data_IF_455489850416
#
_entry.id   IF_455489850416
#
_cell.length_a   1.000
_cell.length_b   1.000
_cell.length_c   1.000
_cell.angle_alpha   90.00
_cell.angle_beta   90.00
_cell.angle_gamma   90.00
#
_symmetry.space_group_name_H-M   'P 1'
#
loop_
_entity.id
_entity.type
_entity.pdbx_description
1 polymer ?
#
# COMPACT_ATOMS: atom_id res chain seq x y z
N UNK A 1 7.72 -5.86 62.94
CA UNK A 1 6.55 -5.57 62.61
C UNK A 1 6.45 -4.49 62.13
N UNK A 2 7.00 -4.74 60.54
CA UNK A 2 5.89 -4.41 59.30
C UNK A 2 5.83 -2.99 58.83
N UNK A 3 5.84 -2.23 57.96
CA UNK A 3 5.38 -2.90 56.69
C UNK A 3 6.63 -1.73 55.55
N UNK A 4 7.34 -2.57 54.84
CA UNK A 4 6.93 -2.50 53.05
C UNK A 4 7.47 -0.96 52.30
N UNK A 5 8.45 -0.40 52.08
CA UNK A 5 8.32 0.43 50.41
C UNK A 5 9.16 0.15 49.31
N UNK A 6 8.92 -1.26 49.22
CA UNK A 6 9.24 -1.71 47.48
C UNK A 6 8.54 -0.53 46.58
N UNK A 7 9.88 0.96 45.75
CA UNK A 7 10.61 -0.38 44.58
C UNK A 7 10.03 -0.02 43.47
N UNK A 8 10.10 1.19 42.38
CA UNK A 8 9.75 1.23 41.66
C UNK A 8 10.59 1.79 40.71
N UNK A 9 11.48 1.08 40.21
CA UNK A 9 12.43 1.80 38.88
C UNK A 9 11.78 1.82 37.93
N UNK A 10 12.20 3.31 37.30
CA UNK A 10 11.88 4.06 35.98
C UNK A 10 12.11 2.26 34.89
N UNK A 11 11.55 1.55 34.65
CA UNK A 11 11.84 0.94 33.57
C UNK A 11 11.52 1.70 32.40
N UNK A 12 13.03 2.03 31.76
CA UNK A 12 12.73 2.50 31.02
C UNK A 12 11.79 2.16 29.61
N UNK A 13 10.79 2.62 29.42
CA UNK A 13 10.10 2.02 27.83
C UNK A 13 11.28 2.71 26.66
N UNK A 14 12.02 1.39 26.15
CA UNK A 14 12.76 1.64 25.24
C UNK A 14 11.73 2.32 24.05
N UNK A 15 11.81 3.52 24.08
CA UNK A 15 11.11 4.12 22.57
C UNK A 15 12.59 4.92 22.03
N UNK A 16 12.58 3.12 21.10
CA UNK A 16 12.74 3.16 19.83
C UNK A 16 11.39 3.72 18.81
N UNK A 17 11.14 4.83 19.15
CA UNK A 17 10.71 5.53 18.34
C UNK A 17 11.67 6.12 17.20
N UNK A 18 12.31 5.99 16.51
CA UNK A 18 12.81 6.26 15.56
C UNK A 18 12.12 7.48 15.58
N UNK A 19 12.92 8.72 16.11
CA UNK A 19 12.72 9.95 16.16
C UNK A 19 12.71 10.40 13.87
N UNK A 20 11.73 10.05 13.14
CA UNK A 20 11.50 10.33 11.85
C UNK A 20 11.56 12.44 12.47
N UNK A 21 12.27 12.59 11.51
CA UNK A 21 12.40 14.15 11.55
C UNK A 21 11.08 14.61 11.42
N UNK A 22 10.80 16.06 11.86
CA UNK A 22 9.33 16.46 11.51
C UNK A 22 9.52 17.02 9.78
N UNK A 23 9.57 15.90 9.12
CA UNK A 23 9.90 16.37 7.38
C UNK A 23 8.27 16.86 7.66
N UNK A 24 7.98 18.02 7.02
CA UNK A 24 6.40 17.69 6.09
C UNK A 24 6.36 17.01 5.26
N UNK A 25 4.90 16.49 5.07
CA UNK A 25 4.67 15.25 4.23
C UNK A 25 4.73 15.21 2.71
N UNK A 26 5.02 17.02 2.62
CA UNK A 26 5.13 17.17 0.55
C UNK A 26 6.97 16.61 0.50
N UNK A 27 7.91 17.29 1.15
CA UNK A 27 9.45 16.88 0.69
C UNK A 27 9.12 15.58 1.20
N UNK A 28 8.68 15.00 2.08
CA UNK A 28 8.94 13.67 2.12
C UNK A 28 8.31 12.86 0.61
N UNK A 29 7.50 13.19 0.16
CA UNK A 29 6.47 12.68 -0.78
C UNK A 29 7.51 12.66 -1.80
N UNK A 30 7.88 13.89 -2.14
CA UNK A 30 9.20 14.30 -3.30
C UNK A 30 10.30 13.22 -3.62
N UNK A 31 10.66 13.29 -2.20
CA UNK A 31 11.69 12.10 -2.42
C UNK A 31 11.48 10.43 -2.08
N UNK A 32 10.40 10.18 -1.78
CA UNK A 32 10.11 9.02 -2.31
C UNK A 32 9.78 8.98 -3.49
N UNK A 33 9.63 9.83 -3.81
CA UNK A 33 9.27 9.48 -5.70
C UNK A 33 10.07 9.56 -6.61
N UNK A 34 11.23 10.10 -6.33
CA UNK A 34 12.76 10.19 -6.24
C UNK A 34 13.20 8.80 -6.53
N UNK A 35 13.33 8.04 -5.16
CA UNK A 35 13.49 6.82 -4.86
C UNK A 35 13.02 5.77 -5.78
N UNK A 36 11.71 6.28 -5.88
CA UNK A 36 10.79 4.83 -6.43
C UNK A 36 10.99 4.96 -7.74
N UNK A 37 11.22 6.02 -8.76
CA UNK A 37 11.55 6.63 -9.81
C UNK A 37 13.16 5.89 -9.89
N UNK A 38 14.38 6.09 -9.01
CA UNK A 38 15.56 5.87 -8.92
C UNK A 38 15.66 4.27 -9.14
N UNK A 39 14.36 3.30 -8.69
CA UNK A 39 14.09 1.65 -8.04
C UNK A 39 13.49 1.35 -9.94
N UNK A 40 12.75 2.14 -10.24
CA UNK A 40 12.22 1.91 -11.46
C UNK A 40 13.34 1.75 -12.49
N UNK A 41 14.39 2.68 -12.67
CA UNK A 41 15.67 3.17 -13.26
C UNK A 41 16.77 2.33 -13.36
N UNK A 42 16.53 1.54 -12.27
CA UNK A 42 18.01 0.59 -11.74
C UNK A 42 18.03 -0.72 -12.05
N UNK A 43 16.41 -0.94 -12.09
CA UNK A 43 16.12 -2.47 -12.53
C UNK A 43 16.22 -2.60 -14.50
N UNK A 44 15.45 -1.42 -14.76
CA UNK A 44 15.80 -1.40 -16.10
C UNK A 44 17.21 -1.42 -16.68
N UNK A 45 18.10 -0.45 -15.94
CA UNK A 45 19.47 -0.28 -16.49
C UNK A 45 19.99 -1.50 -16.10
N UNK A 46 19.67 -2.54 -15.23
CA UNK A 46 20.11 -3.77 -14.99
C UNK A 46 19.83 -4.61 -16.35
N UNK A 47 18.53 -4.58 -16.93
CA UNK A 47 18.06 -5.75 -17.98
C UNK A 47 18.24 -5.26 -19.13
N UNK A 48 18.54 -3.90 -19.31
CA UNK A 48 19.38 -3.44 -20.44
C UNK A 48 20.49 -3.47 -20.53
N UNK A 49 21.62 -3.32 -19.74
CA UNK A 49 22.74 -3.40 -19.87
C UNK A 49 23.44 -5.10 -19.64
N UNK A 50 22.87 -5.53 -18.84
CA UNK A 50 23.32 -7.09 -18.41
C UNK A 50 22.77 -7.71 -18.86
N UNK A 51 21.74 -8.30 -19.09
CA UNK A 51 20.54 -8.88 -19.39
C UNK A 51 20.16 -8.96 -21.38
N UNK A 52 20.72 -7.87 -21.63
CA UNK A 52 20.52 -7.83 -23.19
C UNK A 52 18.81 -7.77 -23.75
N UNK A 53 18.60 -6.58 -22.78
CA UNK A 53 17.02 -5.66 -23.40
C UNK A 53 16.17 -6.38 -23.26
N UNK A 54 15.11 -5.77 -23.90
CA UNK A 54 13.70 -6.03 -23.78
C UNK A 54 13.29 -6.78 -25.43
N UNK A 55 12.63 -7.98 -24.97
CA UNK A 55 11.68 -8.02 -26.34
C UNK A 55 10.47 -8.98 -25.75
N UNK A 56 9.52 -9.22 -26.44
CA UNK A 56 8.26 -9.95 -26.36
C UNK A 56 7.68 -11.07 -27.22
N UNK A 57 8.85 -12.16 -26.72
CA UNK A 57 9.03 -13.09 -27.98
C UNK A 57 9.20 -14.39 -27.79
N UNK A 58 9.19 -14.82 -26.18
CA UNK A 58 9.37 -15.78 -25.29
C UNK A 58 10.93 -16.23 -25.30
N UNK A 59 12.05 -14.96 -25.50
CA UNK A 59 13.38 -15.04 -25.54
C UNK A 59 13.61 -14.98 -23.77
N UNK A 60 14.44 -14.67 -23.22
CA UNK A 60 15.23 -14.52 -22.24
C UNK A 60 15.46 -12.75 -21.63
N UNK A 61 15.05 -12.22 -23.28
CA UNK A 61 14.92 -10.81 -23.29
C UNK A 61 13.14 -10.22 -22.62
N UNK A 62 12.44 -11.60 -23.13
CA UNK A 62 10.92 -11.01 -22.67
C UNK A 62 10.59 -11.45 -20.80
N UNK A 63 11.83 -12.52 -20.38
CA UNK A 63 11.79 -12.40 -18.84
C UNK A 63 12.44 -11.45 -18.08
N UNK A 64 13.15 -10.13 -18.84
CA UNK A 64 13.76 -8.69 -18.45
C UNK A 64 12.15 -7.86 -18.18
N UNK A 65 11.54 -7.72 -18.71
CA UNK A 65 10.36 -7.30 -18.32
C UNK A 65 9.19 -8.14 -16.84
N UNK A 66 9.50 -9.12 -16.17
CA UNK A 66 8.99 -9.88 -15.30
C UNK A 66 9.52 -8.48 -13.88
N UNK A 67 10.70 -8.18 -13.76
CA UNK A 67 11.35 -7.35 -12.95
C UNK A 67 10.80 -6.29 -13.16
N UNK A 68 11.11 -5.80 -13.85
CA UNK A 68 10.99 -4.47 -14.55
C UNK A 68 9.22 -4.31 -13.70
N UNK A 69 8.08 -4.78 -14.66
CA UNK A 69 6.65 -4.56 -14.09
C UNK A 69 6.26 -4.70 -13.13
N UNK A 70 7.11 -5.60 -11.95
CA UNK A 70 7.21 -5.81 -10.99
C UNK A 70 7.61 -4.75 -9.94
N UNK A 71 8.42 -4.44 -10.18
CA UNK A 71 8.86 -3.29 -9.33
C UNK A 71 8.19 -2.38 -9.50
N UNK A 72 7.76 -1.52 -11.03
CA UNK A 72 7.01 -0.46 -11.67
C UNK A 72 5.58 -0.81 -10.95
N UNK A 73 5.06 -1.63 -10.70
CA UNK A 73 3.54 -2.00 -10.56
C UNK A 73 3.49 -2.59 -9.02
N UNK A 74 4.16 -2.90 -8.40
CA UNK A 74 3.82 -3.56 -7.56
C UNK A 74 4.32 -3.02 -6.01
N UNK A 75 5.88 -2.53 -6.64
CA UNK A 75 6.39 -1.50 -5.49
C UNK A 75 5.97 -0.21 -5.84
N UNK A 76 6.53 0.46 -6.47
CA UNK A 76 6.17 1.58 -6.87
C UNK A 76 4.95 2.48 -7.05
N UNK A 77 4.13 1.98 -7.76
CA UNK A 77 2.85 2.34 -8.37
C UNK A 77 2.05 2.08 -6.93
N UNK A 78 1.93 0.75 -6.30
CA UNK A 78 1.39 0.50 -5.17
C UNK A 78 2.01 0.83 -4.29
N UNK A 79 3.48 1.48 -4.01
CA UNK A 79 3.27 2.12 -2.55
C UNK A 79 2.49 3.76 -2.55
N UNK A 80 2.70 4.37 -4.12
CA UNK A 80 1.93 5.69 -4.50
C UNK A 80 0.21 5.43 -4.10
N UNK A 81 -0.27 4.16 -4.48
CA UNK A 81 -1.70 4.04 -4.35
C UNK A 81 -1.99 4.32 -2.70
N UNK A 82 -1.08 3.62 -1.89
CA UNK A 82 -1.13 3.05 -0.75
C UNK A 82 -1.69 4.47 0.18
N UNK A 83 -0.43 5.92 -0.40
CA UNK A 83 -0.30 6.73 0.42
C UNK A 83 -1.27 8.05 -0.30
N UNK A 84 -1.95 7.46 -0.90
CA UNK A 84 -2.90 8.75 -1.63
C UNK A 84 -3.92 9.58 -0.29
N UNK A 85 -4.36 8.73 0.15
CA UNK A 85 -4.65 9.48 1.71
C UNK A 85 -4.26 10.40 2.62
N UNK A 86 -2.74 10.46 2.45
CA UNK A 86 -2.09 10.64 3.28
C UNK A 86 -1.64 12.18 2.83
N UNK A 87 -1.55 12.56 1.74
CA UNK A 87 -1.51 13.84 0.89
C UNK A 87 -2.22 14.89 1.54
N UNK A 88 -1.49 16.12 1.86
CA UNK A 88 -2.79 17.14 2.40
C UNK A 88 -3.91 17.70 1.39
N UNK A 89 -4.01 17.74 0.37
CA UNK A 89 -5.19 18.37 -0.42
C UNK A 89 -6.15 17.29 -0.08
N UNK A 90 -6.09 15.31 0.30
CA UNK A 90 -6.99 15.13 -0.09
C UNK A 90 -7.96 15.42 1.44
N UNK A 91 -7.33 15.96 2.37
CA UNK A 91 -8.11 16.28 3.82
C UNK A 91 -9.10 16.85 3.53
N UNK A 92 -9.26 17.85 2.56
CA UNK A 92 -10.59 19.00 2.51
C UNK A 92 -11.22 18.14 1.38
N UNK A 93 -12.53 18.51 1.51
CA UNK A 93 -13.32 18.28 0.16
C UNK A 93 -13.60 16.77 0.19
N UNK A 94 -14.45 16.52 -0.92
CA UNK A 94 -15.23 15.06 -1.44
C UNK A 94 -14.16 13.94 -1.09
N UNK A 95 -14.22 12.53 -0.93
CA UNK A 95 -13.52 11.78 -0.89
C UNK A 95 -13.83 10.87 -2.02
N UNK A 96 -14.19 11.38 -3.26
CA UNK A 96 -14.74 10.33 -4.17
C UNK A 96 -13.24 9.93 -5.18
N UNK A 97 -12.96 11.51 -5.60
CA UNK A 97 -11.91 11.81 -6.46
C UNK A 97 -10.24 10.86 -5.88
N UNK A 98 -10.29 10.80 -4.81
CA UNK A 98 -9.24 10.83 -3.90
C UNK A 98 -9.24 9.03 -4.05
N UNK A 99 -10.74 8.37 -3.66
CA UNK A 99 -11.05 6.74 -3.96
C UNK A 99 -10.96 6.45 -5.73
N UNK A 100 -11.07 6.98 -6.04
CA UNK A 100 -11.51 7.05 -7.57
C UNK A 100 -9.32 6.38 -7.80
N UNK A 101 -8.95 7.52 -7.61
CA UNK A 101 -7.08 7.66 -7.82
C UNK A 101 -6.53 6.65 -7.09
N UNK A 102 -6.79 6.60 -5.67
CA UNK A 102 -6.23 4.93 -5.22
C UNK A 102 -6.61 3.88 -6.34
N UNK A 103 -7.96 3.49 -6.48
CA UNK A 103 -8.41 2.17 -7.28
C UNK A 103 -7.71 2.21 -8.95
N UNK A 104 -7.30 3.22 -9.45
CA UNK A 104 -7.00 3.35 -10.44
C UNK A 104 -5.33 3.47 -10.66
N UNK A 105 -4.93 3.70 -9.97
CA UNK A 105 -3.05 3.34 -9.08
C UNK A 105 -3.01 2.15 -9.01
N UNK A 106 -4.24 1.34 -8.08
CA UNK A 106 -4.08 0.12 -7.44
C UNK A 106 -5.16 -1.03 -8.94
N UNK A 107 -5.42 -0.63 -10.03
CA UNK A 107 -5.75 -0.96 -11.42
C UNK A 107 -4.33 -1.21 -11.93
N UNK A 108 -3.51 -0.19 -12.27
CA UNK A 108 -2.66 0.04 -13.06
C UNK A 108 -1.63 -0.91 -12.60
N UNK A 109 -1.34 -0.81 -11.48
CA UNK A 109 -0.06 -1.91 -10.78
C UNK A 109 -1.10 -3.51 -11.18
N UNK A 110 -2.05 -3.59 -10.53
CA UNK A 110 -2.00 -5.29 -11.01
C UNK A 110 -2.23 -5.42 -12.37
N UNK A 111 -2.41 -4.58 -13.48
CA UNK A 111 -2.25 -4.90 -14.95
C UNK A 111 -0.47 -5.10 -15.12
N UNK A 112 0.45 -4.11 -14.77
CA UNK A 112 1.61 -4.52 -14.88
C UNK A 112 2.00 -5.83 -14.07
N UNK A 113 1.53 -6.17 -13.38
CA UNK A 113 1.52 -7.47 -12.64
C UNK A 113 1.32 -8.94 -13.23
N UNK A 114 0.22 -8.18 -13.62
CA UNK A 114 -0.07 -9.72 -14.92
C UNK A 114 0.78 -9.61 -16.35
N UNK A 115 1.00 -8.38 -16.62
CA UNK A 115 1.82 -8.55 -17.55
C UNK A 115 3.25 -9.09 -17.07
N UNK A 116 3.74 -8.42 -16.20
CA UNK A 116 5.10 -9.42 -15.46
C UNK A 116 4.65 -10.92 -15.58
N UNK A 117 3.63 -11.39 -14.71
CA UNK A 117 3.29 -12.64 -15.14
C UNK A 117 3.34 -13.26 -16.41
N UNK A 118 2.79 -12.86 -17.18
CA UNK A 118 2.46 -13.57 -18.63
C UNK A 118 4.53 -13.41 -19.30
N UNK A 119 5.00 -12.34 -19.19
CA UNK A 119 6.13 -12.56 -19.55
C UNK A 119 7.12 -13.95 -18.76
N UNK A 120 7.20 -13.92 -17.63
CA UNK A 120 7.69 -15.49 -16.97
C UNK A 120 7.26 -16.58 -17.50
N UNK A 121 5.83 -16.56 -17.29
CA UNK A 121 5.17 -17.84 -17.39
C UNK A 121 5.64 -18.03 -19.28
N UNK A 122 5.52 -17.38 -20.01
CA UNK A 122 5.89 -17.41 -21.53
C UNK A 122 7.46 -17.83 -21.42
N UNK A 123 7.90 -17.05 -21.20
CA UNK A 123 9.36 -17.37 -20.87
C UNK A 123 10.05 -18.90 -20.91
N UNK A 124 9.20 -19.09 -19.46
CA UNK A 124 9.62 -20.07 -18.72
C UNK A 124 8.92 -21.63 -20.06
N UNK A 125 7.71 -21.42 -20.61
CA UNK A 125 7.15 -22.54 -21.35
C UNK A 125 7.79 -22.83 -22.65
N UNK A 126 8.37 -21.29 -23.41
CA UNK A 126 9.08 -21.44 -24.46
C UNK A 126 10.62 -21.74 -23.46
N UNK A 127 11.01 -22.14 -23.10
CA UNK A 127 12.43 -22.65 -22.55
C UNK A 127 12.26 -24.15 -22.18
N UNK A 128 11.10 -24.64 -21.72
CA UNK A 128 10.97 -26.02 -21.37
C UNK A 128 11.67 -25.89 -19.41
N UNK A 129 11.47 -24.60 -18.75
CA UNK A 129 11.48 -24.62 -17.69
C UNK A 129 10.39 -24.74 -16.95
N UNK A 130 10.15 -25.90 -15.69
CA UNK A 130 8.80 -25.86 -14.99
C UNK A 130 8.40 -24.27 -14.15
N UNK A 131 7.18 -24.29 -14.30
CA UNK A 131 6.58 -23.22 -13.72
C UNK A 131 6.70 -23.55 -11.60
N UNK A 132 6.30 -22.49 -11.21
CA UNK A 132 5.88 -22.32 -9.88
C UNK A 132 6.84 -23.84 -8.59
N UNK A 133 7.67 -23.86 -8.89
CA UNK A 133 8.57 -24.47 -8.33
C UNK A 133 9.60 -23.65 -6.70
N UNK A 134 9.93 -22.51 -7.21
CA UNK A 134 10.45 -21.83 -6.25
C UNK A 134 9.75 -21.00 -5.23
N UNK A 135 10.61 -20.81 -4.09
CA UNK A 135 9.82 -20.03 -3.01
C UNK A 135 9.42 -18.66 -3.40
N UNK A 136 10.49 -17.90 -4.26
CA UNK A 136 9.90 -16.43 -4.97
C UNK A 136 8.98 -16.46 -5.66
N UNK A 137 8.52 -17.71 -6.66
CA UNK A 137 6.82 -17.71 -6.88
C UNK A 137 5.67 -18.28 -6.35
N UNK A 138 6.19 -18.80 -5.37
CA UNK A 138 5.13 -19.41 -4.49
C UNK A 138 4.31 -18.12 -3.77
N UNK A 139 5.60 -17.42 -3.33
CA UNK A 139 4.93 -16.10 -2.30
C UNK A 139 4.51 -15.14 -3.64
N UNK A 140 5.19 -15.00 -4.85
CA UNK A 140 4.62 -13.67 -6.26
C UNK A 140 3.32 -14.29 -6.29
N UNK A 141 3.11 -15.25 -7.07
CA UNK A 141 1.22 -15.79 -7.14
C UNK A 141 0.24 -15.69 -5.78
N UNK A 142 0.93 -16.05 -4.72
CA UNK A 142 0.08 -15.39 -3.55
C UNK A 142 -0.31 -13.81 -3.21
N UNK A 143 1.28 -12.97 -3.26
CA UNK A 143 0.61 -12.12 -3.14
C UNK A 143 -0.03 -11.66 -4.70
N UNK A 144 -0.11 -11.94 -5.67
CA UNK A 144 -0.91 -11.27 -6.97
C UNK A 144 -2.53 -11.86 -6.79
N UNK A 145 -2.54 -12.99 -6.05
CA UNK A 145 -3.89 -13.11 -6.15
C UNK A 145 -4.52 -12.87 -4.80
N UNK A 146 -3.76 -12.24 -3.45
CA UNK A 146 -4.33 -11.77 -2.48
C UNK A 146 -4.40 -10.24 -2.90
N UNK A 147 -3.42 -9.90 -3.71
CA UNK A 147 -4.00 -8.20 -4.56
C UNK A 147 -5.43 -8.19 -5.19
N UNK A 148 -5.50 -9.20 -6.02
CA UNK A 148 -6.74 -9.00 -6.71
C UNK A 148 -8.12 -9.65 -6.06
N UNK A 149 -8.25 -10.38 -5.06
CA UNK A 149 -9.12 -10.27 -4.06
C UNK A 149 -9.29 -8.85 -3.23
N UNK A 150 -8.09 -8.08 -3.08
CA UNK A 150 -7.88 -7.16 -1.99
C UNK A 150 -8.82 -5.79 -2.46
N UNK A 151 -8.55 -5.68 -4.09
CA UNK A 151 -8.78 -4.33 -5.20
C UNK A 151 -10.51 -4.88 -5.45
N UNK A 152 -10.81 -5.89 -5.83
CA UNK A 152 -12.04 -6.50 -5.84
C UNK A 152 -13.29 -5.97 -5.07
N UNK A 153 -12.81 -6.53 -3.61
CA UNK A 153 -13.75 -6.46 -2.31
C UNK A 153 -13.15 -4.65 -2.09
N UNK A 154 -12.08 -3.99 -1.74
CA UNK A 154 -11.94 -2.46 -1.47
C UNK A 154 -13.27 -1.75 -3.08
N UNK A 155 -12.89 -2.36 -4.21
CA UNK A 155 -13.28 -1.30 -5.42
C UNK A 155 -15.35 -1.80 -4.50
N UNK A 156 -15.69 -3.06 -4.26
CA UNK A 156 -16.94 -3.39 -3.97
C UNK A 156 -17.33 -2.20 -2.57
N UNK A 157 -16.65 -3.17 -1.74
CA UNK A 157 -16.96 -1.77 -0.25
C UNK A 157 -16.69 -0.44 -0.58
N UNK A 158 -16.08 0.19 -0.97
CA UNK A 158 -15.65 1.49 -0.51
C UNK A 158 -15.68 2.28 -1.61
N UNK A 159 -15.85 2.30 -2.89
CA UNK A 159 -16.34 3.04 -4.08
C UNK A 159 -17.35 2.81 -4.84
N UNK A 160 -18.47 1.06 -4.59
CA UNK A 160 -19.81 1.23 -4.96
C UNK A 160 -20.70 2.21 -4.29
N UNK A 161 -21.68 2.35 -4.11
CA UNK A 161 -22.79 3.15 -3.31
C UNK A 161 -23.63 1.92 -2.94
N UNK A 162 -23.77 0.65 -3.01
CA UNK A 162 -24.52 -0.12 -2.80
C UNK A 162 -24.21 -0.70 -0.76
N UNK A 163 -22.70 -0.98 -0.69
CA UNK A 163 -22.22 -1.61 0.82
C UNK A 163 -22.53 -0.51 1.63
N UNK A 164 -23.52 -1.32 3.00
CA UNK A 164 -23.79 -0.27 4.00
C UNK A 164 -22.72 0.02 4.89
N UNK A 165 -22.98 0.59 5.78
CA UNK A 165 -22.16 1.67 6.47
C UNK A 165 -21.63 0.42 7.77
N UNK A 166 -22.37 -0.31 8.15
CA UNK A 166 -21.73 -1.08 8.65
C UNK A 166 -20.60 -2.29 8.49
N UNK A 167 -20.87 -2.77 7.23
CA UNK A 167 -19.88 -3.31 6.83
C UNK A 167 -18.23 -3.07 6.10
N UNK A 168 -18.93 -1.76 5.76
CA UNK A 168 -17.32 -0.52 5.36
C UNK A 168 -17.08 -0.58 6.95
N UNK A 169 -17.48 -0.06 7.78
CA UNK A 169 -16.22 0.01 9.08
C UNK A 169 -15.91 -1.16 9.10
N UNK A 170 -16.34 -2.68 9.11
CA UNK A 170 -15.78 -4.09 9.66
C UNK A 170 -14.81 -4.72 8.53
N UNK A 171 -15.08 -4.40 7.45
CA UNK A 171 -14.11 -3.98 6.17
C UNK A 171 -12.97 -3.34 6.19
N UNK A 172 -13.21 -2.01 6.36
CA UNK A 172 -12.14 -1.24 6.77
C UNK A 172 -10.98 -1.50 7.61
N UNK A 173 -10.58 -1.82 8.98
CA UNK A 173 -9.38 -2.34 9.41
C UNK A 173 -8.55 -3.70 8.77
N UNK A 174 -9.69 -4.58 8.32
CA UNK A 174 -8.94 -5.75 7.28
C UNK A 174 -8.16 -5.08 6.11
N UNK A 175 -8.83 -4.10 5.66
CA UNK A 175 -8.64 -3.72 4.06
C UNK A 175 -7.07 -2.86 4.28
N UNK A 176 -7.17 -2.34 4.85
CA UNK A 176 -5.75 -1.44 5.74
C UNK A 176 -4.88 -2.87 6.22
N UNK A 177 -5.05 -3.76 6.91
CA UNK A 177 -3.77 -4.93 7.44
C UNK A 177 -3.47 -5.34 6.17
N UNK A 178 -4.41 -6.10 5.27
CA UNK A 178 -3.80 -7.04 4.18
C UNK A 178 -2.98 -5.48 3.21
N UNK A 179 -3.59 -4.38 2.91
CA UNK A 179 -2.90 -3.90 1.96
C UNK A 179 -1.77 -3.49 2.67
N UNK A 180 -1.20 -3.19 3.76
CA UNK A 180 0.27 -3.28 4.24
C UNK A 180 0.58 -4.58 3.99
N UNK A 181 0.23 -6.18 4.35
CA UNK A 181 0.47 -7.09 4.00
C UNK A 181 1.15 -7.49 2.85
N UNK A 182 0.25 -7.03 2.16
CA UNK A 182 0.32 -7.35 0.33
C UNK A 182 1.95 -6.77 -0.44
N UNK A 183 1.75 -5.15 0.11
CA UNK A 183 3.15 -4.74 0.25
C UNK A 183 4.19 -5.12 0.44
N UNK A 184 4.41 -5.75 1.95
CA UNK A 184 5.94 -6.57 2.67
C UNK A 184 6.08 -7.51 1.81
N UNK A 185 4.59 -8.40 0.97
CA UNK A 185 4.91 -9.66 0.51
C UNK A 185 5.64 -9.37 -0.66
N UNK A 186 5.06 -8.09 -1.52
CA UNK A 186 5.97 -7.77 -2.69
C UNK A 186 6.93 -7.65 -2.62
N UNK A 187 7.43 -6.23 -1.65
CA UNK A 187 8.78 -6.45 -1.27
C UNK A 187 9.81 -7.85 -1.12
N UNK A 188 9.17 -8.56 -0.58
CA UNK A 188 9.71 -9.65 -0.25
C UNK A 188 10.10 -10.70 -1.55
N UNK A 189 9.12 -10.85 -2.45
CA UNK A 189 9.06 -11.17 -3.54
C UNK A 189 9.92 -10.84 -4.60
N UNK A 190 9.95 -9.25 -4.51
CA UNK A 190 10.86 -8.57 -5.58
C UNK A 190 12.34 -9.02 -4.93
N UNK A 191 12.62 -9.17 -3.56
CA UNK A 191 14.22 -9.37 -3.15
C UNK A 191 14.42 -10.76 -2.88
N UNK A 192 13.36 -11.83 -2.85
CA UNK A 192 13.77 -13.20 -3.27
C UNK A 192 14.11 -13.31 -4.52
N UNK A 193 13.11 -12.60 -5.81
CA UNK A 193 13.38 -12.91 -7.27
C UNK A 193 14.66 -12.30 -7.88
N UNK A 194 15.17 -11.00 -7.11
CA UNK A 194 16.38 -10.57 -7.83
C UNK A 194 17.32 -11.42 -7.36
N UNK A 195 17.75 -12.05 -5.89
CA UNK A 195 18.65 -13.22 -5.66
C UNK A 195 18.45 -14.43 -6.76
N UNK A 196 17.67 -14.82 -6.83
CA UNK A 196 16.94 -16.46 -7.59
C UNK A 196 17.48 -15.96 -9.12
N UNK A 197 17.28 -14.65 -9.08
CA UNK A 197 17.96 -14.45 -10.74
C UNK A 197 19.51 -14.43 -10.93
N UNK A 198 19.76 -13.67 -9.87
CA UNK A 198 21.41 -13.84 -9.79
C UNK A 198 22.32 -14.80 -9.77
N UNK A 199 21.74 -15.53 -9.07
CA UNK A 199 22.30 -16.78 -8.49
C UNK A 199 22.09 -17.82 -9.97
N UNK A 200 21.09 -17.86 -10.44
CA UNK A 200 21.17 -18.77 -11.91
C UNK A 200 21.71 -17.97 -12.93
N UNK A 201 21.77 -16.34 -12.87
CA UNK A 201 22.86 -15.67 -14.29
C UNK A 201 24.11 -15.57 -14.13
N UNK A 202 24.87 -15.88 -12.55
CA UNK A 202 26.06 -15.41 -11.92
C UNK A 202 26.37 -17.07 -11.48
N UNK A 203 26.26 -18.14 -12.05
CA UNK A 203 26.49 -18.99 -11.49
C UNK A 203 28.03 -19.80 -11.27
N UNK A 204 28.70 -20.36 -10.70
CA UNK A 204 29.74 -21.04 -10.78
C UNK A 204 30.01 -22.06 -11.88
N UNK A 205 31.25 -21.56 -13.05
CA UNK A 205 31.35 -22.82 -14.15
C UNK A 205 30.15 -22.20 -15.46
N UNK A 206 29.63 -21.16 -15.25
CA UNK A 206 28.61 -20.91 -16.37
C UNK A 206 28.85 -18.99 -16.62
N UNK A 207 29.08 -18.43 -15.95
CA UNK A 207 29.55 -17.17 -16.00
C UNK A 207 31.01 -16.71 -15.41
N UNK A 208 31.24 -15.65 -16.35
CA UNK A 208 32.92 -15.26 -15.96
C UNK A 208 33.44 -15.21 -15.01
N UNK A 209 32.49 -14.67 -13.82
CA UNK A 209 32.58 -14.18 -12.47
C UNK A 209 31.53 -14.34 -12.04
N UNK A 210 31.93 -15.48 -11.04
CA UNK A 210 30.63 -15.50 -9.99
C UNK A 210 29.75 -14.69 -9.20
N UNK A 211 28.78 -15.08 -8.96
CA UNK A 211 27.97 -14.30 -7.48
C UNK A 211 28.97 -14.04 -6.15
N UNK A 212 29.36 -14.92 -6.02
CA UNK A 212 30.12 -14.42 -4.67
C UNK A 212 31.35 -14.02 -4.75
N UNK A 213 31.89 -13.73 -6.04
CA UNK A 213 32.82 -12.71 -6.04
C UNK A 213 32.33 -11.15 -6.13
N UNK A 214 31.47 -10.79 -6.18
CA UNK A 214 30.32 -9.54 -6.27
C UNK A 214 30.91 -8.85 -7.06
N UNK A 215 30.34 -9.47 -8.79
CA UNK A 215 30.77 -8.62 -9.64
C UNK A 215 29.95 -7.68 -10.05
N UNK A 216 30.72 -6.44 -10.39
CA UNK A 216 29.53 -5.38 -10.72
C UNK A 216 28.30 -5.24 -11.24
N UNK A 217 27.58 -6.06 -11.96
CA UNK A 217 26.63 -6.66 -11.76
C UNK A 217 25.91 -7.30 -10.66
N UNK A 218 26.13 -8.05 -9.63
CA UNK A 218 25.76 -8.49 -8.70
C UNK A 218 25.73 -7.38 -7.80
N UNK A 219 26.47 -6.64 -7.10
CA UNK A 219 26.99 -5.08 -6.46
C UNK A 219 25.64 -3.96 -6.46
N UNK A 220 25.43 -3.89 -8.42
CA UNK A 220 24.43 -3.22 -8.80
C UNK A 220 22.47 -3.64 -8.58
N UNK A 221 22.67 -4.75 -8.19
CA UNK A 221 21.07 -5.44 -8.42
C UNK A 221 21.16 -5.69 -6.94
N UNK A 222 22.34 -6.25 -5.94
CA UNK A 222 22.01 -5.84 -4.65
C UNK A 222 21.31 -4.84 -3.99
N UNK A 223 22.43 -3.14 -4.38
CA UNK A 223 21.90 -2.13 -4.05
C UNK A 223 20.40 -1.83 -5.08
N UNK A 224 19.97 -2.67 -6.38
CA UNK A 224 18.87 -2.32 -6.14
C UNK A 224 17.64 -3.03 -5.12
N UNK A 225 18.18 -3.84 -4.79
CA UNK A 225 17.08 -5.07 -3.53
C UNK A 225 17.08 -3.91 -2.40
N UNK A 226 18.40 -3.38 -1.69
CA UNK A 226 18.51 -2.55 -0.73
C UNK A 226 17.36 -1.18 -0.51
N UNK A 227 17.39 -0.52 -2.22
CA UNK A 227 16.48 0.26 -2.64
C UNK A 227 15.10 0.27 -2.69
N UNK A 228 14.68 -1.31 -2.77
CA UNK A 228 13.40 -1.54 -2.85
C UNK A 228 12.77 -1.60 -1.50
N UNK A 229 14.11 -2.05 -0.45
CA UNK A 229 14.10 -2.54 1.06
C UNK A 229 13.19 -0.94 1.50
N UNK A 230 14.23 0.24 1.17
CA UNK A 230 14.50 0.82 2.08
C UNK A 230 13.05 2.00 1.36
N UNK A 231 12.93 2.07 -0.04
CA UNK A 231 11.65 2.53 -0.29
C UNK A 231 10.30 1.71 0.26
N UNK A 232 10.02 0.34 0.52
CA UNK A 232 8.72 -0.26 1.20
C UNK A 232 8.84 0.19 2.22
N UNK A 233 10.08 0.06 3.35
CA UNK A 233 9.90 0.93 4.97
C UNK A 233 9.46 1.86 5.03
N UNK A 234 9.75 3.13 4.10
CA UNK A 234 9.33 4.26 4.35
C UNK A 234 7.84 4.75 3.75
N UNK A 235 7.21 3.86 2.62
CA UNK A 235 5.86 3.74 2.59
C UNK A 235 5.54 3.49 3.84
N UNK A 236 5.63 2.27 4.58
CA UNK A 236 5.18 1.77 5.82
C UNK A 236 5.20 2.72 7.17
N UNK A 237 6.31 3.36 7.33
CA UNK A 237 6.72 4.16 8.08
C UNK A 237 5.19 5.78 7.97
N UNK A 238 5.37 5.97 6.70
CA UNK A 238 4.40 7.00 6.43
C UNK A 238 2.69 6.65 6.65
N UNK A 239 2.90 5.36 6.51
CA UNK A 239 1.16 4.58 6.52
C UNK A 239 0.72 4.59 8.07
N UNK A 240 2.15 4.02 8.73
CA UNK A 240 2.10 4.11 10.95
C UNK A 240 1.54 5.24 11.20
N UNK A 241 2.25 6.87 10.60
CA UNK A 241 2.81 7.86 11.23
C UNK A 241 1.45 8.30 11.66
N UNK A 242 0.44 8.73 12.63
CA UNK A 242 -1.12 9.18 12.93
C UNK A 242 -1.22 10.33 12.65
N UNK A 243 -0.04 11.84 12.41
CA UNK A 243 -0.35 12.93 11.87
C UNK A 243 -0.11 13.00 10.58
N UNK A 244 0.04 12.12 9.38
CA UNK A 244 -0.48 12.09 8.06
C UNK A 244 -1.46 11.29 7.79
N UNK A 245 -2.49 10.86 8.97
CA UNK A 245 -3.61 10.53 8.44
C UNK A 245 -4.79 11.10 8.13
N UNK A 246 -5.04 11.37 7.23
CA UNK A 246 -6.31 12.41 6.26
C UNK A 246 -7.43 12.41 7.68
N UNK A 247 -7.82 13.36 8.86
CA UNK A 247 -8.96 13.70 9.32
C UNK A 247 -9.79 12.85 8.88
N UNK A 248 -10.32 11.89 10.43
CA UNK A 248 -12.08 11.98 10.38
C UNK A 248 -13.07 12.78 10.14
N UNK A 249 -14.02 12.07 9.54
CA UNK A 249 -14.88 13.17 9.27
C UNK A 249 -15.81 13.63 10.91
N UNK A 250 -15.54 12.08 11.53
CA UNK A 250 -15.57 12.23 13.36
C UNK A 250 -15.15 12.41 14.32
N UNK A 251 -14.60 13.93 14.19
CA UNK A 251 -14.09 14.16 15.22
C UNK A 251 -14.79 15.43 16.14
N UNK A 252 -15.56 16.19 15.39
CA UNK A 252 -16.84 16.70 15.34
C UNK A 252 -18.10 16.06 15.32
N UNK A 253 -18.39 15.66 14.39
CA UNK A 253 -19.67 15.12 14.01
C UNK A 253 -20.04 13.55 14.51
N UNK A 254 -18.93 12.67 15.07
CA UNK A 254 -19.65 11.65 15.86
C UNK A 254 -19.76 11.76 17.38
N UNK A 255 -19.22 12.83 18.10
CA UNK A 255 -19.55 13.07 18.95
C UNK A 255 -21.41 13.70 19.20
N UNK A 256 -21.32 14.67 18.16
CA UNK A 256 -22.69 15.39 17.81
C UNK A 256 -24.03 14.43 17.53
N UNK A 257 -23.78 13.26 16.66
CA UNK A 257 -24.32 12.39 15.69
C UNK A 257 -25.14 11.22 16.69
N UNK A 258 -24.03 10.80 17.84
CA UNK A 258 -24.18 9.70 18.72
C UNK A 258 -24.52 10.31 20.37
N UNK A 259 -24.49 11.88 20.43
CA UNK A 259 -25.63 12.41 21.08
C UNK A 259 -26.47 13.07 20.89
N UNK A 260 -26.84 12.86 19.46
CA UNK A 260 -28.01 13.19 19.06
C UNK A 260 -29.27 11.98 19.06
N UNK A 261 -28.33 10.97 18.27
CA UNK A 261 -29.14 9.46 18.73
C UNK A 261 -29.13 9.29 20.40
N UNK A 262 -28.42 9.22 20.81
CA UNK A 262 -28.67 9.39 22.26
C UNK A 262 -29.73 9.98 23.18
N UNK A 263 -30.07 11.37 22.31
CA UNK A 263 -30.87 11.87 22.91
C UNK A 263 -32.10 11.90 22.40
N UNK A 264 -32.61 11.42 21.15
CA UNK A 264 -33.56 10.66 20.31
C UNK A 264 -34.21 8.84 21.59
N UNK A 265 -33.31 9.13 21.68
CA UNK A 265 -33.76 7.66 22.80
C UNK A 265 -33.79 7.98 23.80
N UNK A 266 -33.12 8.85 24.28
CA UNK A 266 -34.04 9.23 26.13
C UNK A 266 -34.93 10.11 25.72
N UNK A 267 -36.08 10.32 24.93
CA UNK A 267 -36.97 11.43 24.83
C UNK A 267 -38.09 11.01 23.56
N UNK A 268 -38.63 9.92 23.75
CA UNK A 268 -39.50 9.24 22.68
C UNK A 268 -41.11 10.48 22.35
N UNK A 269 -41.25 11.54 23.30
CA UNK A 269 -42.11 11.88 23.56
C UNK A 269 -42.17 13.26 22.51
N UNK A 270 -41.02 13.49 22.54
CA UNK A 270 -41.27 15.49 21.70
C UNK A 270 -41.58 15.66 20.51
N UNK A 271 -42.05 14.27 19.81
CA UNK A 271 -42.79 14.29 18.60
C UNK A 271 -44.41 14.70 18.62
N UNK A 272 -44.88 14.34 19.95
CA UNK A 272 -46.10 14.94 20.34
C UNK A 272 -46.36 16.39 20.59
N UNK A 273 -45.39 17.29 21.00
CA UNK A 273 -45.30 18.36 20.67
C UNK A 273 -45.43 20.09 19.56
N UNK A 274 -44.87 19.36 18.52
CA UNK A 274 -44.87 19.71 17.34
C UNK A 274 -45.74 19.69 16.53
N UNK A 275 -47.03 18.39 17.20
CA UNK A 275 -47.79 18.50 15.97
C UNK A 275 -49.17 19.73 16.21
N UNK A 276 -49.13 20.33 17.03
CA UNK A 276 -50.35 21.61 17.54
C UNK A 276 -50.00 22.59 17.84
N UNK A 277 -49.24 22.96 16.77
CA UNK A 277 -48.90 24.74 16.77
C UNK A 277 -49.09 25.38 15.16
N UNK A 278 -50.46 24.53 14.35
CA UNK A 278 -50.75 25.18 13.59
C UNK A 278 -52.49 25.27 13.39
N UNK A 279 -52.75 26.67 14.39
CA UNK A 279 -54.00 27.10 14.31
C UNK A 279 -53.63 28.22 15.67
N UNK A 280 -53.97 29.58 14.78
CA UNK A 280 -53.85 31.16 15.87
C UNK A 280 -52.96 31.97 15.28
N UNK A 281 -52.88 32.16 14.15
CA UNK A 281 -52.72 33.87 14.56
C UNK A 281 -53.24 34.27 12.93
N UNK A 282 -54.46 34.71 12.34
CA UNK A 282 -54.55 35.78 12.05
C UNK A 282 -55.10 36.88 12.72
N UNK A 283 -54.90 37.88 12.08
CA UNK A 283 -54.92 39.20 12.26
C UNK A 283 -54.13 40.10 11.77
N UNK A 284 -53.93 41.23 11.18
CA UNK A 284 -53.32 42.70 10.94
C UNK A 284 -53.92 43.90 11.82
N UNK A 285 -52.84 44.29 12.30
CA UNK A 285 -52.70 45.99 12.66
C UNK A 285 -52.52 46.96 11.49
N UNK A 286 -53.44 47.65 10.91
CA UNK A 286 -53.22 48.96 10.47
C UNK A 286 -52.54 49.81 11.59
N UNK A 287 -52.21 51.37 10.76
CA UNK A 287 -51.21 52.33 11.12
C UNK A 287 -49.92 51.93 11.91
#
# INVERSE_FOLDING_TARGET
>A
MAVLAEGEGEVGSLHLAAVMPDLPFLPFCAFLGSLGLGCMAFVSVWCQHWRGGFAWDGSARMFNWHPVLMVTGMVVLYGAAALVYRLPPTWRGPKLPWKMLHSTLALIAFILAVLGLVAVFNFHNASGTPNMYSLHSWLGLGTILLFSCQWVAGFSAFLLPYAPIWLRALYKPIHIFFGSTILMLSMASCVSGINEKLFFSLKNGTASVPYKLLPPEAVFANILGLLIILFGVLVLCALAKPSWKRPGADSLDTHQVLALDLAQDRLPWLHLLCWNSKSLCTMPCLL
#
